data_IF_664657141907
#
_entry.id   IF_664657141907
#
_cell.length_a   1.000
_cell.length_b   1.000
_cell.length_c   1.000
_cell.angle_alpha   90.00
_cell.angle_beta   90.00
_cell.angle_gamma   90.00
#
_symmetry.space_group_name_H-M   'P 1'
#
loop_
_entity.id
_entity.type
_entity.pdbx_description
1 polymer ?
#
# COMPACT_ATOMS: atom_id res chain seq x y z
N UNK A 1 -15.51 -22.14 29.12
CA UNK A 1 -15.09 -20.75 29.06
C UNK A 1 -14.02 -20.45 29.04
N UNK A 2 -12.56 -20.23 28.03
CA UNK A 2 -11.29 -19.79 28.27
C UNK A 2 -10.91 -18.07 28.78
N UNK A 3 -10.32 -17.97 29.73
CA UNK A 3 -9.88 -16.81 30.40
C UNK A 3 -9.53 -15.71 29.34
N UNK A 4 -10.09 -14.67 29.20
CA UNK A 4 -9.76 -13.40 28.38
C UNK A 4 -8.40 -13.21 28.55
N UNK A 5 -7.74 -12.87 27.29
CA UNK A 5 -6.26 -12.49 27.16
C UNK A 5 -5.30 -13.95 28.23
N UNK A 6 -5.13 -15.08 27.68
CA UNK A 6 -4.59 -16.10 27.62
C UNK A 6 -3.39 -16.05 26.53
N UNK A 7 -2.04 -16.04 26.86
CA UNK A 7 -0.91 -15.73 25.95
C UNK A 7 -1.00 -17.00 24.98
N UNK A 8 -0.82 -16.76 24.03
CA UNK A 8 -1.08 -18.04 22.82
C UNK A 8 0.72 -18.19 22.82
N UNK A 9 0.91 -19.24 22.79
CA UNK A 9 2.85 -19.64 22.05
C UNK A 9 2.48 -19.50 20.82
N UNK A 10 3.98 -19.39 20.70
CA UNK A 10 4.34 -18.80 19.01
C UNK A 10 4.12 -19.52 18.24
N UNK A 11 4.21 -21.23 18.24
CA UNK A 11 3.52 -22.18 17.79
C UNK A 11 2.25 -22.27 17.34
N UNK A 12 1.25 -21.86 18.47
CA UNK A 12 -0.38 -22.14 18.11
C UNK A 12 -0.99 -20.56 17.18
N UNK A 13 0.06 -19.50 17.34
CA UNK A 13 -0.17 -18.55 17.36
C UNK A 13 0.20 -18.70 15.31
N UNK A 14 0.98 -19.78 15.03
CA UNK A 14 1.18 -19.95 13.38
C UNK A 14 0.37 -20.72 13.09
N UNK A 15 0.15 -21.98 13.65
CA UNK A 15 -1.14 -22.71 13.52
C UNK A 15 -2.24 -22.24 13.03
N UNK A 16 -2.70 -21.16 14.01
CA UNK A 16 -4.18 -20.70 13.86
C UNK A 16 -3.93 -19.97 12.73
N UNK A 17 -2.92 -19.33 12.12
CA UNK A 17 -2.96 -18.20 11.21
C UNK A 17 -2.66 -18.81 9.67
N UNK A 18 -2.94 -20.20 9.82
CA UNK A 18 -2.46 -21.37 8.84
C UNK A 18 -3.78 -21.76 8.59
N UNK A 19 -4.52 -21.86 9.70
CA UNK A 19 -5.81 -22.38 9.91
C UNK A 19 -6.41 -21.54 9.07
N UNK A 20 -6.20 -20.19 9.85
CA UNK A 20 -7.42 -18.81 8.68
C UNK A 20 -7.04 -19.15 7.31
N UNK A 21 -5.89 -19.40 7.11
CA UNK A 21 -5.74 -19.11 5.25
C UNK A 21 -5.85 -20.55 4.84
N UNK A 22 -6.02 -21.86 5.61
CA UNK A 22 -6.34 -22.84 5.04
C UNK A 22 -8.30 -22.62 4.81
N UNK A 23 -9.01 -22.01 5.96
CA UNK A 23 -10.64 -22.12 5.81
C UNK A 23 -10.85 -20.82 4.88
N UNK A 24 -9.96 -19.90 4.65
CA UNK A 24 -10.37 -19.14 2.90
C UNK A 24 -10.20 -19.54 1.68
N UNK A 25 -9.01 -20.74 1.53
CA UNK A 25 -8.82 -21.35 0.72
C UNK A 25 -9.91 -22.31 -0.05
N UNK A 26 -10.07 -23.31 1.32
CA UNK A 26 -11.15 -24.17 1.28
C UNK A 26 -12.97 -23.29 0.86
N UNK A 27 -13.40 -22.28 1.40
CA UNK A 27 -13.83 -21.62 0.84
C UNK A 27 -14.17 -20.82 -0.55
N UNK A 28 -13.06 -20.62 -0.80
CA UNK A 28 -12.70 -20.26 -2.74
C UNK A 28 -13.01 -21.56 -3.11
N UNK A 29 -12.24 -22.48 -2.69
CA UNK A 29 -12.68 -23.78 -3.75
C UNK A 29 -13.55 -24.68 -3.73
N UNK A 30 -14.78 -24.32 -2.33
CA UNK A 30 -15.88 -24.72 -3.13
C UNK A 30 -17.02 -24.08 -3.34
N UNK A 31 -16.77 -22.79 -3.56
CA UNK A 31 -17.24 -21.83 -4.57
C UNK A 31 -16.86 -21.73 -6.01
N UNK A 32 -15.49 -22.41 -6.04
CA UNK A 32 -15.68 -22.02 -7.48
C UNK A 32 -15.70 -23.51 -8.24
N UNK A 33 -16.00 -24.59 -7.34
CA UNK A 33 -16.57 -26.20 -7.66
C UNK A 33 -17.99 -26.03 -8.11
N UNK A 34 -18.85 -25.53 -7.00
CA UNK A 34 -19.98 -25.30 -6.91
C UNK A 34 -20.53 -24.49 -8.66
N UNK A 35 -19.34 -23.40 -8.76
CA UNK A 35 -19.56 -22.75 -10.07
C UNK A 35 -19.74 -23.62 -11.34
N UNK A 36 -18.12 -23.90 -11.33
CA UNK A 36 -18.18 -25.11 -12.58
C UNK A 36 -18.71 -26.07 -12.53
N UNK A 37 -19.43 -26.79 -11.67
CA UNK A 37 -20.49 -28.07 -11.67
C UNK A 37 -22.20 -27.44 -12.33
N UNK A 38 -22.27 -25.98 -11.94
CA UNK A 38 -23.42 -25.39 -12.84
C UNK A 38 -22.74 -24.99 -14.55
N UNK A 39 -22.09 -24.11 -14.63
CA UNK A 39 -21.45 -24.18 -15.80
C UNK A 39 -19.67 -24.38 -16.04
N UNK A 40 -19.24 -25.33 -16.59
CA UNK A 40 -17.94 -25.67 -16.99
C UNK A 40 -17.03 -24.91 -17.24
N UNK A 41 -17.68 -23.86 -18.40
CA UNK A 41 -17.00 -22.47 -19.17
C UNK A 41 -16.93 -21.30 -18.35
N UNK A 42 -17.24 -21.43 -17.11
CA UNK A 42 -17.30 -19.74 -16.02
C UNK A 42 -15.78 -19.18 -15.70
N UNK A 43 -15.76 -18.08 -16.05
CA UNK A 43 -14.32 -17.48 -15.96
C UNK A 43 -14.54 -16.25 -14.79
N UNK A 44 -15.48 -16.38 -13.79
CA UNK A 44 -15.95 -15.40 -12.64
C UNK A 44 -15.73 -16.20 -11.34
N UNK A 45 -15.28 -17.21 -11.55
CA UNK A 45 -14.95 -18.27 -10.04
C UNK A 45 -13.55 -18.76 -10.55
N UNK A 46 -12.14 -18.59 -10.95
CA UNK A 46 -11.61 -19.52 -12.17
C UNK A 46 -11.09 -20.41 -10.90
N UNK A 47 -10.68 -21.90 -11.39
CA UNK A 47 -10.28 -22.94 -10.77
C UNK A 47 -8.96 -22.59 -10.73
N UNK A 48 -8.06 -23.79 -10.21
CA UNK A 48 -6.43 -24.19 -9.71
C UNK A 48 -5.94 -23.73 -11.23
N UNK A 49 -6.56 -24.53 -12.01
CA UNK A 49 -5.60 -24.22 -13.38
C UNK A 49 -6.00 -23.24 -14.24
N UNK A 50 -6.82 -22.58 -14.54
CA UNK A 50 -7.15 -21.59 -14.94
C UNK A 50 -6.09 -20.32 -14.23
N UNK A 51 -6.13 -20.24 -12.86
CA UNK A 51 -5.01 -19.49 -11.65
C UNK A 51 -3.88 -19.35 -12.36
N UNK A 52 -3.12 -20.88 -12.71
CA UNK A 52 -1.83 -21.18 -12.96
C UNK A 52 -1.64 -20.95 -14.43
N UNK A 53 -3.11 -20.70 -14.86
CA UNK A 53 -2.80 -20.18 -16.35
C UNK A 53 -2.51 -18.58 -16.78
N UNK A 54 -3.75 -18.19 -16.01
CA UNK A 54 -3.38 -16.73 -15.84
C UNK A 54 -2.21 -16.13 -15.19
N UNK A 55 -1.82 -16.66 -14.65
CA UNK A 55 -0.09 -16.56 -13.65
C UNK A 55 0.74 -16.32 -15.30
N UNK A 56 0.50 -17.73 -15.76
CA UNK A 56 1.70 -17.92 -16.79
C UNK A 56 1.96 -17.11 -17.38
N UNK A 57 0.24 -15.99 -18.32
CA UNK A 57 0.27 -15.58 -19.06
C UNK A 57 0.79 -14.26 -18.83
N UNK A 58 0.54 -13.48 -17.41
CA UNK A 58 1.13 -12.20 -17.39
C UNK A 58 2.65 -12.17 -16.98
N UNK A 59 2.86 -13.51 -17.42
CA UNK A 59 4.46 -13.84 -17.22
C UNK A 59 5.21 -13.62 -18.27
N UNK A 60 4.59 -13.94 -19.00
CA UNK A 60 4.62 -13.81 -20.61
C UNK A 60 5.19 -12.42 -21.04
N UNK A 61 6.21 -12.34 -22.39
CA UNK A 61 6.16 -10.71 -23.01
C UNK A 61 5.07 -10.36 -23.28
N UNK A 62 4.96 -8.88 -23.12
CA UNK A 62 3.80 -8.52 -24.20
C UNK A 62 4.00 -8.57 -25.49
N UNK A 63 3.16 -9.20 -26.16
CA UNK A 63 3.30 -9.75 -27.88
C UNK A 63 2.72 -8.72 -28.70
N UNK A 64 3.71 -7.16 -28.23
CA UNK A 64 3.24 -5.82 -28.74
C UNK A 64 3.96 -5.81 -30.59
N UNK A 65 5.24 -6.10 -30.85
CA UNK A 65 6.29 -6.15 -32.02
C UNK A 65 6.33 -7.85 -32.89
N UNK A 66 5.81 -8.81 -31.77
CA UNK A 66 5.94 -10.23 -32.20
C UNK A 66 5.30 -10.49 -33.28
N UNK A 67 3.92 -10.13 -33.30
CA UNK A 67 2.81 -10.19 -33.83
C UNK A 67 2.74 -9.05 -34.91
N UNK A 68 3.06 -8.00 -35.17
CA UNK A 68 3.34 -7.11 -36.17
C UNK A 68 4.29 -7.82 -36.70
N UNK A 69 5.45 -8.22 -36.53
CA UNK A 69 6.58 -8.80 -37.09
C UNK A 69 6.24 -10.08 -37.75
N UNK A 70 5.35 -10.66 -37.45
CA UNK A 70 4.90 -11.91 -37.80
C UNK A 70 3.47 -11.94 -38.99
N UNK A 71 3.59 -10.71 -38.94
CA UNK A 71 2.10 -9.73 -40.05
C UNK A 71 3.02 -9.69 -40.75
N UNK A 72 4.20 -9.17 -41.00
CA UNK A 72 5.20 -8.67 -42.17
C UNK A 72 6.23 -9.40 -42.38
N UNK A 73 5.79 -10.74 -41.72
CA UNK A 73 6.66 -11.94 -42.15
C UNK A 73 8.23 -11.63 -41.93
N UNK A 74 8.48 -10.43 -41.13
CA UNK A 74 9.86 -10.39 -40.40
C UNK A 74 9.96 -11.38 -39.27
N UNK A 75 11.37 -12.34 -39.11
CA UNK A 75 11.96 -13.27 -38.47
C UNK A 75 11.90 -12.44 -36.88
N UNK A 76 11.10 -12.62 -35.68
CA UNK A 76 11.58 -12.05 -34.49
C UNK A 76 13.07 -12.28 -33.73
N UNK A 77 13.45 -10.91 -34.02
CA UNK A 77 14.97 -10.81 -33.45
C UNK A 77 15.03 -11.81 -31.74
N UNK A 78 15.99 -12.55 -31.83
CA UNK A 78 16.77 -13.17 -30.33
C UNK A 78 16.43 -12.25 -29.59
N UNK A 79 15.47 -11.95 -28.51
CA UNK A 79 15.26 -11.27 -27.38
C UNK A 79 15.83 -11.86 -26.32
N UNK A 80 16.94 -11.01 -25.50
CA UNK A 80 18.22 -11.40 -24.47
C UNK A 80 16.76 -12.18 -23.73
N UNK A 81 17.21 -13.43 -22.59
CA UNK A 81 16.60 -13.37 -21.68
C UNK A 81 15.87 -12.54 -20.41
N UNK A 82 16.80 -11.64 -20.27
CA UNK A 82 16.41 -9.95 -19.67
C UNK A 82 15.74 -9.78 -20.10
N UNK A 83 15.66 -9.56 -21.46
CA UNK A 83 14.46 -8.62 -21.99
C UNK A 83 12.97 -9.46 -21.82
N UNK A 84 12.71 -10.71 -22.01
CA UNK A 84 11.69 -11.45 -21.69
C UNK A 84 11.34 -10.91 -20.65
N UNK A 85 11.84 -10.94 -19.27
CA UNK A 85 11.64 -10.59 -17.88
C UNK A 85 11.27 -9.73 -17.78
N UNK A 86 11.92 -8.53 -18.73
CA UNK A 86 11.56 -7.13 -18.01
C UNK A 86 10.01 -6.50 -19.06
N UNK A 87 10.53 -7.60 -19.95
CA UNK A 87 9.04 -6.76 -20.97
C UNK A 87 7.98 -7.78 -20.56
N UNK A 88 7.63 -8.69 -19.29
CA UNK A 88 6.66 -9.16 -18.81
C UNK A 88 5.32 -8.34 -18.30
N UNK A 89 4.72 -8.57 -18.60
CA UNK A 89 3.12 -7.84 -18.35
C UNK A 89 3.61 -7.15 -16.77
N UNK A 90 3.59 -8.32 -16.28
CA UNK A 90 3.67 -8.13 -14.35
C UNK A 90 4.61 -7.31 -14.22
N UNK A 91 5.84 -7.58 -14.87
CA UNK A 91 7.16 -6.48 -14.27
C UNK A 91 7.43 -5.20 -14.65
N UNK A 92 6.35 -4.92 -15.71
CA UNK A 92 6.36 -3.32 -16.17
C UNK A 92 5.02 -2.78 -15.32
N UNK A 93 3.86 -3.71 -15.33
CA UNK A 93 2.77 -2.86 -14.29
C UNK A 93 2.78 -2.98 -13.06
N UNK A 94 4.00 -3.82 -12.27
CA UNK A 94 4.17 -3.97 -11.09
C UNK A 94 5.37 -2.07 -10.74
N UNK A 95 6.44 -2.42 -11.82
CA UNK A 95 7.48 -1.15 -11.23
C UNK A 95 6.33 0.30 -11.91
N UNK A 96 5.55 0.40 -12.23
CA UNK A 96 4.83 1.65 -12.71
C UNK A 96 3.98 1.59 -11.63
N UNK A 97 3.70 0.68 -10.91
CA UNK A 97 2.12 0.68 -9.89
C UNK A 97 2.97 1.53 -8.32
N UNK A 98 4.47 0.27 -8.35
CA UNK A 98 5.19 0.30 -6.91
C UNK A 98 5.98 1.75 -7.42
N UNK A 99 6.67 2.13 -8.27
CA UNK A 99 7.04 3.16 -8.16
C UNK A 99 6.40 4.40 -8.05
N UNK A 100 5.22 4.81 -7.95
CA UNK A 100 3.87 5.96 -8.26
C UNK A 100 3.37 5.36 -6.74
N UNK A 101 3.38 4.14 -6.22
CA UNK A 101 3.17 3.68 -4.63
C UNK A 101 4.03 5.06 -3.87
N UNK A 102 5.55 4.53 -4.09
CA UNK A 102 6.58 4.70 -3.33
C UNK A 102 6.69 6.52 -2.94
N UNK A 103 6.67 7.49 -3.98
CA UNK A 103 6.81 8.17 -4.51
C UNK A 103 5.42 8.96 -3.65
N UNK A 104 4.36 8.29 -3.68
CA UNK A 104 3.33 8.91 -3.20
C UNK A 104 3.38 8.79 -1.73
N UNK A 105 3.59 7.67 -1.34
CA UNK A 105 3.71 7.41 0.22
C UNK A 105 5.18 8.33 0.77
N UNK A 106 5.82 8.57 0.14
CA UNK A 106 7.01 9.29 1.00
C UNK A 106 6.87 10.92 0.86
N UNK A 107 6.17 11.58 -0.66
CA UNK A 107 6.20 12.86 -0.40
C UNK A 107 4.77 12.86 0.70
N UNK A 108 3.63 12.35 0.59
CA UNK A 108 2.57 12.62 1.26
C UNK A 108 3.28 11.93 3.17
N UNK A 109 4.28 10.80 3.40
CA UNK A 109 4.75 10.65 4.80
C UNK A 109 5.45 11.75 4.96
N UNK A 110 6.45 12.31 4.52
CA UNK A 110 7.43 13.65 4.48
C UNK A 110 6.29 14.83 4.83
N UNK A 111 5.43 15.15 4.41
CA UNK A 111 4.69 16.23 4.59
C UNK A 111 3.58 16.11 6.09
N UNK A 112 3.40 14.34 6.31
CA UNK A 112 2.59 14.26 7.21
C UNK A 112 3.42 14.32 9.00
N UNK A 113 4.50 14.04 8.48
CA UNK A 113 5.86 13.89 9.51
C UNK A 113 6.00 15.53 10.20
N UNK A 114 6.63 16.16 9.03
CA UNK A 114 6.60 17.41 9.12
C UNK A 114 5.62 18.06 10.07
N UNK A 115 4.17 18.07 9.56
CA UNK A 115 3.22 19.03 9.69
C UNK A 115 2.46 18.14 10.78
N UNK A 116 2.36 16.77 11.23
CA UNK A 116 1.85 16.29 12.49
C UNK A 116 3.08 16.92 13.94
N UNK A 117 4.25 16.77 13.66
CA UNK A 117 5.45 17.35 14.42
C UNK A 117 5.11 18.27 14.96
N UNK A 118 4.92 19.07 14.14
CA UNK A 118 4.73 20.55 14.08
C UNK A 118 3.31 20.72 15.13
N UNK A 119 2.26 20.37 14.62
CA UNK A 119 1.35 20.62 15.31
C UNK A 119 1.51 19.95 16.63
N UNK A 120 1.92 19.03 16.96
CA UNK A 120 1.81 18.56 18.46
C UNK A 120 3.21 19.00 19.28
N UNK A 121 4.21 20.22 18.77
CA UNK A 121 4.83 21.29 18.89
C UNK A 121 4.20 22.46 19.43
N UNK A 122 3.18 22.85 18.52
CA UNK A 122 2.38 24.40 18.95
C UNK A 122 0.96 24.13 18.78
N UNK A 123 0.71 24.18 19.89
CA UNK A 123 -1.03 24.05 20.23
C UNK A 123 -1.87 25.37 18.72
N UNK A 124 -1.02 26.57 18.80
CA UNK A 124 -1.93 27.21 17.81
C UNK A 124 -2.11 27.20 16.36
N UNK A 125 -0.96 25.95 15.84
CA UNK A 125 -0.84 25.19 14.92
C UNK A 125 -2.13 24.37 14.46
N UNK A 126 -1.65 23.54 15.63
CA UNK A 126 -2.90 22.31 15.94
C UNK A 126 -4.62 22.86 15.73
N UNK A 127 -4.66 23.86 16.44
CA UNK A 127 -5.88 24.41 16.60
C UNK A 127 -6.48 25.13 15.28
N UNK A 128 -5.49 25.37 14.37
CA UNK A 128 -5.88 25.69 13.09
C UNK A 128 -5.82 24.64 12.01
N UNK A 129 -5.16 23.86 11.87
CA UNK A 129 -4.91 22.57 11.35
C UNK A 129 -5.86 21.30 11.45
N UNK A 130 -6.44 21.03 12.74
CA UNK A 130 -6.97 19.69 12.96
C UNK A 130 -9.01 20.02 12.33
N UNK A 131 -8.92 21.37 12.28
CA UNK A 131 -10.49 21.04 11.64
C UNK A 131 -10.65 20.91 10.34
N UNK A 132 -9.69 21.51 9.25
CA UNK A 132 -9.50 21.20 7.95
C UNK A 132 -9.11 19.65 7.26
N UNK A 133 -8.38 19.15 8.58
CA UNK A 133 -7.78 18.15 7.94
C UNK A 133 -8.52 17.05 8.24
N UNK A 134 -9.37 17.06 9.58
CA UNK A 134 -10.52 16.36 10.43
C UNK A 134 -11.45 16.45 9.39
N UNK A 135 -11.95 17.29 8.22
CA UNK A 135 -12.97 17.19 7.19
C UNK A 135 -12.42 16.63 6.19
N UNK A 136 -11.04 16.73 5.81
CA UNK A 136 -10.45 16.18 4.25
C UNK A 136 -10.67 14.42 5.11
N UNK A 137 -10.21 14.42 5.83
CA UNK A 137 -9.89 12.82 6.67
C UNK A 137 -11.00 11.70 6.18
N UNK A 138 -11.80 12.87 6.48
CA UNK A 138 -13.85 12.30 6.22
C UNK A 138 -14.06 11.93 4.85
N UNK A 139 -13.36 12.91 3.81
CA UNK A 139 -13.77 12.60 2.33
C UNK A 139 -13.59 11.12 1.62
N UNK A 140 -14.07 10.51 1.16
CA UNK A 140 -13.57 9.84 0.15
C UNK A 140 -12.71 9.65 -0.56
N UNK A 141 -11.75 9.92 -0.58
CA UNK A 141 -10.38 9.73 -1.47
C UNK A 141 -10.90 9.19 -2.88
N UNK A 142 -11.63 7.72 -2.99
CA UNK A 142 -12.00 7.24 -4.20
C UNK A 142 -12.94 8.10 -4.62
N UNK A 143 -14.06 8.98 -4.35
CA UNK A 143 -14.78 10.16 -4.76
C UNK A 143 -14.20 10.94 -5.51
N UNK A 144 -13.07 11.56 -5.08
CA UNK A 144 -12.26 12.67 -5.33
C UNK A 144 -11.44 12.32 -6.42
N UNK A 145 -11.37 11.17 -7.26
CA UNK A 145 -10.88 11.12 -8.71
C UNK A 145 -11.56 11.78 -9.70
N UNK A 146 -12.74 12.13 -10.12
CA UNK A 146 -12.93 13.13 -10.20
C UNK A 146 -12.20 14.40 -10.62
N UNK A 147 -12.34 15.47 -9.35
CA UNK A 147 -11.65 16.10 -8.49
C UNK A 147 -10.45 16.10 -9.43
N UNK A 148 -9.22 15.53 -8.90
CA UNK A 148 -8.22 15.28 -9.49
C UNK A 148 -7.89 15.28 -10.82
N UNK A 149 -8.74 14.25 -11.36
CA UNK A 149 -9.02 14.00 -13.42
C UNK A 149 -9.05 15.76 -13.51
N UNK A 150 -9.94 16.45 -12.73
CA UNK A 150 -10.06 17.57 -13.63
C UNK A 150 -9.10 18.45 -12.97
N UNK A 151 -8.31 18.80 -12.04
CA UNK A 151 -7.66 20.02 -11.60
C UNK A 151 -6.38 19.38 -11.71
N UNK A 152 -5.74 18.08 -11.61
CA UNK A 152 -4.48 17.88 -12.24
C UNK A 152 -4.26 17.11 -13.15
N UNK A 153 -5.06 16.37 -14.32
CA UNK A 153 -4.93 15.97 -15.43
C UNK A 153 -4.76 14.47 -15.27
N UNK A 154 -4.16 13.44 -16.11
CA UNK A 154 -4.02 12.19 -16.35
C UNK A 154 -2.56 11.83 -16.27
N UNK A 155 -1.69 12.79 -15.94
CA UNK A 155 -0.43 12.65 -16.10
C UNK A 155 0.20 11.64 -14.14
N UNK A 156 1.82 11.62 -14.47
CA UNK A 156 1.99 10.52 -13.17
C UNK A 156 1.52 11.48 -12.03
N UNK A 157 1.54 12.91 -12.32
CA UNK A 157 1.59 13.51 -10.68
C UNK A 157 0.05 13.47 -9.76
N UNK A 158 -1.17 12.56 -11.03
CA UNK A 158 -2.32 12.19 -10.41
C UNK A 158 -2.12 11.39 -9.42
N UNK A 159 -1.64 10.29 -9.52
CA UNK A 159 -1.60 8.88 -9.12
C UNK A 159 -0.70 9.57 -7.35
N UNK A 160 0.20 10.50 -7.56
CA UNK A 160 1.13 11.35 -6.49
C UNK A 160 0.29 11.72 -5.49
N UNK A 161 -0.38 12.95 -6.22
CA UNK A 161 -1.30 13.43 -5.35
C UNK A 161 -2.81 12.92 -4.81
N UNK A 162 -3.67 11.83 -5.60
CA UNK A 162 -4.31 10.93 -4.83
C UNK A 162 -4.10 10.13 -3.52
N UNK A 163 -2.38 9.66 -3.88
CA UNK A 163 -1.77 8.85 -2.72
C UNK A 163 -1.97 9.54 -1.53
N UNK A 164 -1.45 11.05 -1.40
CA UNK A 164 -0.93 12.47 -1.03
C UNK A 164 -2.50 12.51 0.07
N UNK A 165 -3.19 12.70 -1.03
CA UNK A 165 -4.43 13.19 -0.45
C UNK A 165 -5.42 12.42 0.56
N UNK A 166 -5.17 11.27 0.20
CA UNK A 166 -5.66 9.68 1.37
C UNK A 166 -4.76 9.44 2.18
N UNK A 167 -3.72 9.83 2.39
CA UNK A 167 -2.19 9.56 3.31
C UNK A 167 -2.55 10.68 3.84
N UNK A 168 -2.47 12.37 3.62
CA UNK A 168 -1.27 13.29 4.57
C UNK A 168 -3.29 13.68 5.47
N UNK A 169 -4.29 13.73 5.61
CA UNK A 169 -5.16 14.11 6.26
C UNK A 169 -4.86 13.47 7.60
N UNK A 170 -4.93 11.70 7.24
CA UNK A 170 -4.90 10.51 8.36
C UNK A 170 -3.81 10.33 9.22
N UNK A 171 -2.47 10.60 8.58
CA UNK A 171 -1.63 10.15 9.03
C UNK A 171 -1.06 11.37 9.94
N UNK A 172 -0.93 12.58 9.24
CA UNK A 172 -0.85 14.16 10.24
C UNK A 172 -1.54 13.93 11.87
N UNK A 173 -3.17 13.79 11.23
CA UNK A 173 -3.79 13.86 12.91
C UNK A 173 -3.15 12.46 13.91
N UNK A 174 -2.61 11.13 12.88
CA UNK A 174 -2.25 10.30 13.82
C UNK A 174 -0.77 10.79 14.62
N UNK A 175 0.12 11.34 13.56
CA UNK A 175 1.70 11.77 14.49
C UNK A 175 1.22 12.89 15.21
N UNK A 176 0.37 14.30 14.91
CA UNK A 176 -0.07 14.90 15.81
C UNK A 176 -0.94 14.21 17.32
N UNK A 177 -1.15 13.13 17.44
CA UNK A 177 -2.09 12.57 18.08
C UNK A 177 -0.88 11.88 19.43
N UNK A 178 0.01 11.21 18.44
CA UNK A 178 0.93 10.36 19.01
C UNK A 178 1.77 11.38 20.06
N UNK A 179 2.63 12.59 19.13
CA UNK A 179 3.03 13.53 19.91
C UNK A 179 2.20 14.26 21.23
N UNK A 180 1.14 14.54 21.15
CA UNK A 180 0.49 14.80 22.71
C UNK A 180 0.03 13.84 23.39
N UNK A 181 0.36 12.97 22.77
CA UNK A 181 0.38 11.51 24.34
C UNK A 181 1.33 11.25 24.73
N UNK A 182 2.56 11.44 23.95
CA UNK A 182 3.95 10.65 24.33
C UNK A 182 4.78 11.72 25.22
N UNK A 183 4.46 13.11 24.84
CA UNK A 183 5.42 14.14 25.05
C UNK A 183 4.89 14.89 26.43
N UNK A 184 5.49 15.00 27.43
CA UNK A 184 5.62 15.21 28.35
C UNK A 184 6.31 16.80 29.09
N UNK A 185 5.70 17.95 29.54
CA UNK A 185 6.17 18.52 29.68
C UNK A 185 7.70 18.56 30.14
N UNK A 186 7.74 17.85 31.28
CA UNK A 186 8.89 18.18 31.94
C UNK A 186 9.87 17.41 31.73
N UNK A 187 9.78 16.52 30.22
CA UNK A 187 11.10 15.96 29.37
C UNK A 187 11.90 17.70 28.51
N UNK A 188 10.43 18.19 28.14
CA UNK A 188 10.83 19.63 26.95
C UNK A 188 11.17 20.45 28.63
N UNK A 189 10.74 20.49 29.06
CA UNK A 189 11.47 21.52 30.14
C UNK A 189 12.88 21.37 30.91
N UNK A 190 13.16 20.27 31.19
CA UNK A 190 14.73 19.97 31.37
C UNK A 190 15.44 20.05 29.90
N UNK A 191 14.89 19.72 28.98
CA UNK A 191 16.02 20.38 27.77
C UNK A 191 16.07 21.70 27.45
N UNK A 192 15.50 22.42 27.74
CA UNK A 192 15.13 24.09 27.73
C UNK A 192 16.23 24.62 28.90
N UNK A 193 16.21 23.95 30.53
CA UNK A 193 17.13 24.02 31.45
C UNK A 193 18.37 23.71 31.09
N UNK A 194 18.89 22.89 30.29
CA UNK A 194 20.47 22.23 29.81
C UNK A 194 20.46 23.73 28.70
N UNK A 195 19.95 24.03 28.13
CA UNK A 195 20.40 25.27 27.07
C UNK A 195 20.40 25.23 25.51
N UNK A 196 18.76 24.21 25.17
CA UNK A 196 18.38 23.29 24.91
C UNK A 196 17.78 24.63 23.40
N UNK A 197 18.21 24.46 22.16
CA UNK A 197 16.96 25.58 21.11
C UNK A 197 16.02 25.01 20.81
N UNK A 198 14.69 25.53 20.35
CA UNK A 198 13.51 24.82 19.89
C UNK A 198 13.53 23.71 19.02
N UNK A 199 14.75 23.87 17.86
CA UNK A 199 14.77 23.22 16.69
C UNK A 199 15.50 21.82 17.48
N UNK A 200 16.51 21.66 18.07
CA UNK A 200 17.66 20.70 18.76
C UNK A 200 16.39 19.91 19.86
N UNK A 201 15.12 20.36 20.54
CA UNK A 201 14.10 19.90 21.03
C UNK A 201 13.24 19.17 20.16
N UNK A 202 13.16 19.74 18.95
CA UNK A 202 12.00 19.02 18.37
C UNK A 202 12.83 17.85 17.79
N UNK A 203 13.98 17.79 17.51
CA UNK A 203 14.84 17.39 16.96
C UNK A 203 15.23 15.79 17.53
N UNK A 204 15.76 16.39 18.72
CA UNK A 204 16.55 15.41 19.66
C UNK A 204 15.50 14.88 20.34
N UNK A 205 14.79 15.48 20.63
CA UNK A 205 13.69 15.09 22.02
C UNK A 205 12.15 14.49 21.40
N UNK A 206 11.61 15.04 20.59
CA UNK A 206 10.07 14.98 20.19
C UNK A 206 10.21 14.01 19.41
N UNK A 207 10.88 14.40 17.96
CA UNK A 207 11.01 13.35 17.17
C UNK A 207 11.37 11.62 17.28
N UNK A 208 12.66 12.01 17.85
CA UNK A 208 12.64 10.87 17.99
C UNK A 208 12.32 9.82 19.26
N UNK A 209 11.33 10.51 20.41
CA UNK A 209 10.48 9.80 20.89
C UNK A 209 9.32 9.26 20.36
N UNK A 210 8.51 9.64 19.27
CA UNK A 210 7.53 9.43 18.36
C UNK A 210 8.00 8.92 17.46
N UNK A 211 8.74 8.98 16.78
CA UNK A 211 9.41 7.81 15.97
C UNK A 211 9.33 6.51 15.96
N UNK A 212 9.06 5.88 16.42
CA UNK A 212 8.65 4.52 16.85
C UNK A 212 7.10 4.61 15.89
N UNK A 213 6.08 5.42 16.78
CA UNK A 213 4.75 5.29 16.39
C UNK A 213 4.63 5.76 15.30
N UNK A 214 5.57 6.98 14.79
CA UNK A 214 5.45 7.66 13.35
C UNK A 214 5.41 6.65 12.35
N UNK A 215 6.63 5.27 12.49
CA UNK A 215 6.64 4.44 11.54
C UNK A 215 5.58 2.93 11.01
N UNK A 216 4.97 2.64 12.58
CA UNK A 216 3.80 2.08 12.74
C UNK A 216 2.82 3.05 12.43
N UNK A 217 2.51 3.85 12.65
CA UNK A 217 1.39 5.10 11.53
C UNK A 217 1.30 5.11 9.81
N UNK A 218 2.21 4.55 9.70
CA UNK A 218 3.00 5.29 8.13
C UNK A 218 2.80 3.63 7.64
N UNK A 219 2.92 2.15 8.65
CA UNK A 219 2.65 1.35 8.11
C UNK A 219 1.05 1.27 7.49
N UNK A 220 0.37 1.68 8.39
CA UNK A 220 -0.81 1.41 8.60
C UNK A 220 -1.40 1.75 6.97
N UNK A 221 -1.10 3.41 6.45
CA UNK A 221 -1.27 3.88 5.56
C UNK A 221 -1.30 3.04 4.06
N UNK A 222 -0.25 2.47 4.46
CA UNK A 222 0.15 1.05 2.73
C UNK A 222 -1.18 0.88 2.29
N UNK A 223 -1.63 0.26 3.21
CA UNK A 223 -3.00 -0.71 2.60
C UNK A 223 -4.01 0.60 2.00
N UNK A 224 -4.37 1.77 2.69
CA UNK A 224 -5.12 2.94 1.85
C UNK A 224 -4.53 3.26 0.89
N UNK A 225 -3.32 3.49 0.52
CA UNK A 225 -2.65 4.28 -0.31
C UNK A 225 -2.56 3.21 -1.65
N UNK A 226 -2.33 2.15 -1.45
CA UNK A 226 -2.90 0.73 -2.46
C UNK A 226 -4.10 1.30 -3.21
N UNK A 227 -5.36 0.68 -2.43
CA UNK A 227 -6.35 1.55 -2.47
C UNK A 227 -6.99 2.43 -3.56
N UNK A 228 -6.10 3.80 -3.41
CA UNK A 228 -6.65 4.98 -4.31
C UNK A 228 -5.52 4.93 -5.20
N UNK A 229 -4.55 4.34 -5.01
CA UNK A 229 -3.54 4.40 -6.18
C UNK A 229 -4.31 3.40 -7.23
N UNK A 230 -4.91 1.95 -6.95
CA UNK A 230 -4.88 1.36 -7.84
C UNK A 230 -6.82 1.69 -8.58
N UNK A 231 -7.35 2.32 -7.62
CA UNK A 231 -8.88 3.41 -8.29
C UNK A 231 -8.24 4.37 -9.00
N UNK A 232 -7.43 4.63 -8.76
CA UNK A 232 -6.79 5.98 -9.95
C UNK A 232 -6.16 5.08 -11.00
N UNK A 233 -5.52 3.91 -10.90
CA UNK A 233 -4.99 3.17 -11.90
C UNK A 233 -6.36 2.56 -12.79
N UNK A 234 -7.12 2.23 -12.05
CA UNK A 234 -8.09 1.67 -12.70
C UNK A 234 -8.99 2.93 -14.19
N UNK A 235 -9.17 4.15 -12.86
CA UNK A 235 -9.95 5.20 -14.25
C UNK A 235 -8.42 5.71 -15.24
N UNK A 236 -7.44 6.18 -14.95
CA UNK A 236 -6.78 6.36 -16.34
C UNK A 236 -5.57 6.26 -16.55
N UNK A 237 -5.24 5.18 -15.98
CA UNK A 237 -4.03 4.42 -15.86
C UNK A 237 -3.81 3.94 -17.84
N UNK A 238 -2.50 3.77 -18.13
CA UNK A 238 -2.55 3.12 -19.42
C UNK A 238 -1.33 1.64 -18.84
N UNK A 239 -0.62 2.07 -17.62
CA UNK A 239 0.05 0.89 -17.29
C UNK A 239 0.24 0.96 -16.09
N UNK A 240 0.36 -0.35 -15.59
CA UNK A 240 -0.07 -0.18 -13.87
C UNK A 240 -0.95 -1.62 -13.67
N UNK A 241 -1.07 -2.00 -12.48
CA UNK A 241 -1.71 -3.25 -12.31
C UNK A 241 -3.49 -3.09 -11.43
N UNK A 242 -3.49 -1.22 -11.64
CA UNK A 242 -4.67 -1.18 -11.48
C UNK A 242 -5.81 -0.87 -12.74
N UNK A 243 -4.65 -0.81 -13.89
CA UNK A 243 -4.98 -0.60 -15.62
C UNK A 243 -5.54 -1.84 -15.84
N UNK A 244 -4.70 -2.86 -15.23
CA UNK A 244 -4.73 -4.63 -16.11
C UNK A 244 -5.88 -5.31 -15.42
N UNK A 245 -6.29 -5.07 -13.82
CA UNK A 245 -7.12 -5.28 -13.47
C UNK A 245 -8.14 -4.81 -14.26
N UNK A 246 -8.58 -3.71 -14.32
CA UNK A 246 -9.91 -3.02 -15.38
C UNK A 246 -9.79 -3.62 -16.43
N UNK A 247 -8.70 -3.75 -17.19
CA UNK A 247 -9.14 -4.31 -18.76
C UNK A 247 -8.64 -5.70 -18.94
N UNK A 248 -8.75 -6.63 -17.96
CA UNK A 248 -8.79 -7.93 -18.05
C UNK A 248 -10.12 -8.27 -17.36
N UNK A 249 -10.45 -7.68 -16.31
CA UNK A 249 -12.16 -7.33 -16.39
C UNK A 249 -13.61 -7.02 -17.01
N UNK A 250 -12.62 -6.02 -17.84
CA UNK A 250 -14.04 -6.04 -18.97
C UNK A 250 -13.87 -7.28 -20.11
N UNK A 251 -12.41 -7.91 -20.50
CA UNK A 251 -12.38 -9.14 -21.11
C UNK A 251 -12.83 -10.04 -20.38
N UNK A 252 -13.78 -10.23 -19.15
CA UNK A 252 -13.80 -11.63 -18.81
C UNK A 252 -12.94 -12.56 -17.91
N UNK A 253 -10.89 -11.96 -18.29
CA UNK A 253 -10.67 -12.78 -17.97
C UNK A 253 -10.23 -12.71 -16.28
N UNK A 254 -10.77 -13.18 -15.61
CA UNK A 254 -10.71 -13.34 -14.27
C UNK A 254 -9.38 -13.92 -13.57
N UNK A 255 -9.45 -14.79 -14.48
CA UNK A 255 -8.09 -15.58 -13.94
C UNK A 255 -6.77 -14.40 -13.98
N UNK A 256 -6.75 -14.00 -14.49
CA UNK A 256 -5.63 -12.72 -14.80
C UNK A 256 -5.90 -11.82 -13.45
N UNK A 257 -6.99 -11.36 -13.18
CA UNK A 257 -7.55 -10.31 -12.20
C UNK A 257 -7.02 -10.67 -10.79
N UNK A 258 -7.39 -11.89 -10.52
CA UNK A 258 -7.28 -12.85 -9.44
C UNK A 258 -5.80 -12.64 -9.13
N UNK A 259 -5.13 -13.38 -10.03
CA UNK A 259 -3.71 -13.44 -9.88
C UNK A 259 -2.93 -11.68 -9.41
N UNK A 260 -3.00 -10.51 -9.93
CA UNK A 260 -3.00 -9.28 -10.15
C UNK A 260 -3.33 -8.95 -8.11
N UNK A 261 -4.65 -9.59 -7.94
CA UNK A 261 -5.25 -9.13 -6.48
C UNK A 261 -4.25 -9.99 -5.79
N UNK A 262 -3.98 -10.58 -5.72
CA UNK A 262 -3.04 -11.70 -5.33
C UNK A 262 -1.39 -11.81 -4.81
N UNK A 263 -0.81 -10.89 -6.07
CA UNK A 263 0.31 -10.21 -6.05
C UNK A 263 0.12 -9.20 -5.16
N UNK A 264 -0.71 -8.19 -5.19
CA UNK A 264 -0.79 -6.85 -4.86
C UNK A 264 -1.22 -7.49 -2.68
N UNK A 265 -1.68 -8.11 -2.82
CA UNK A 265 -1.83 -8.89 -1.27
C UNK A 265 -0.46 -8.77 -0.91
N UNK A 266 0.03 -10.18 -1.39
CA UNK A 266 1.75 -10.24 -1.07
C UNK A 266 2.39 -9.70 -0.77
N UNK A 267 2.82 -8.26 -1.85
CA UNK A 267 3.84 -7.36 -1.59
C UNK A 267 2.97 -6.08 -0.34
N UNK A 268 1.71 -6.21 -0.51
CA UNK A 268 1.18 -5.52 1.01
C UNK A 268 1.90 -6.19 2.26
N UNK A 269 1.96 -6.99 2.18
CA UNK A 269 2.24 -8.07 3.30
C UNK A 269 3.86 -7.53 3.17
N UNK A 270 4.49 -8.32 2.80
CA UNK A 270 5.82 -7.66 2.20
C UNK A 270 6.35 -6.29 2.74
N UNK A 271 5.49 -5.27 2.56
CA UNK A 271 5.80 -3.96 2.85
C UNK A 271 5.73 -3.62 4.21
N UNK A 272 4.28 -4.12 4.87
CA UNK A 272 3.97 -4.37 5.86
C UNK A 272 5.39 -5.04 6.96
N UNK A 273 5.93 -6.07 6.93
CA UNK A 273 6.96 -6.92 6.88
C UNK A 273 8.07 -6.02 7.21
N UNK A 274 8.49 -5.69 5.96
CA UNK A 274 9.81 -4.32 5.93
C UNK A 274 9.43 -3.38 6.76
N UNK A 275 7.97 -2.80 6.79
CA UNK A 275 8.13 -1.51 8.27
C UNK A 275 8.53 -1.62 9.23
N UNK A 276 7.93 -2.58 9.70
CA UNK A 276 8.41 -3.65 11.08
C UNK A 276 9.77 -4.04 11.05
N UNK A 277 10.15 -4.71 10.13
CA UNK A 277 11.94 -4.94 10.68
C UNK A 277 12.34 -2.76 10.06
N UNK A 278 11.96 -2.62 9.60
CA UNK A 278 12.85 -0.74 9.61
C UNK A 278 12.61 -0.30 10.67
N UNK A 279 11.48 -0.79 11.36
CA UNK A 279 11.43 0.10 12.50
C UNK A 279 12.06 -0.50 13.55
N UNK A 280 12.44 -1.80 13.58
CA UNK A 280 13.29 -2.95 14.62
C UNK A 280 14.70 -1.95 14.09
N UNK A 281 15.66 -1.63 13.47
CA UNK A 281 16.58 -1.09 13.27
C UNK A 281 16.51 0.57 13.51
N UNK A 282 15.28 0.89 13.03
CA UNK A 282 15.76 2.60 13.15
C UNK A 282 15.66 2.49 14.63
N UNK A 283 14.75 2.15 15.54
CA UNK A 283 14.14 2.14 16.86
C UNK A 283 14.53 1.19 17.81
N UNK A 284 15.85 0.70 18.20
CA UNK A 284 15.95 -0.68 19.07
C UNK A 284 16.14 -0.02 20.69
N UNK A 285 15.43 0.57 21.09
CA UNK A 285 15.01 1.16 22.10
C UNK A 285 13.52 0.51 22.57
N UNK A 286 12.71 0.56 21.40
CA UNK A 286 11.15 0.63 21.41
C UNK A 286 10.80 -0.62 21.11
N UNK A 287 10.31 -1.40 22.35
CA UNK A 287 10.14 -2.68 22.84
C UNK A 287 10.88 -3.50 23.55
N UNK A 288 12.11 -3.00 23.92
CA UNK A 288 12.86 -3.85 25.60
C UNK A 288 11.93 -3.83 26.79
N UNK A 289 10.47 -3.36 26.45
CA UNK A 289 10.12 -2.72 27.97
C UNK A 289 8.59 -4.14 28.09
N UNK A 290 8.81 -4.83 27.16
CA UNK A 290 7.50 -5.82 27.35
C UNK A 290 8.06 -7.61 28.05
#
# INVERSE_FOLDING_TARGET
>A
MGRIKQPVSSRQRILWGIVGVTVLVVVYSVLSYRQHVQNPTDTTLPNVQQLFQGFKDICTPRAGNDSLAAAFGLEPEPVSFFDKITSAWLVEDAWATYTRLFKGLMWGGFLSVVLGTLMGCHERLASFLVPPLSFLAKVPGTAMLAVFFVVVGTGEGMFVTMIGFGVIPILTQSIYLSAKDDLHSEEIDKAYTLGASNFEVIWNVVLQKILPKILDNMRLQIGPAMVYLIAAEMLVGQVGMGYQIRMQQRLLHMDIVYNYLFILGVTGLLMDRGMISLRKWLCPWYGRRA
#
